data_IF_508548803965
#
_entry.id   IF_508548803965
#
_cell.length_a   1.000
_cell.length_b   1.000
_cell.length_c   1.000
_cell.angle_alpha   90.00
_cell.angle_beta   90.00
_cell.angle_gamma   90.00
#
_symmetry.space_group_name_H-M   'P 1'
#
loop_
_entity.id
_entity.type
_entity.pdbx_description
1 polymer ?
#
# COMPACT_ATOMS: atom_id res chain seq x y z
N UNK A 1 -17.96 16.20 -2.00
CA UNK A 1 -19.73 15.02 -1.86
C UNK A 1 -19.28 14.09 -2.81
N UNK A 2 -18.32 13.59 -3.05
CA UNK A 2 -17.45 12.18 -3.90
C UNK A 2 -17.53 11.19 -2.38
N UNK A 3 -17.12 11.64 -1.58
CA UNK A 3 -16.51 10.81 -0.38
C UNK A 3 -17.83 10.10 0.47
N UNK A 4 -18.80 10.41 0.15
CA UNK A 4 -20.07 9.98 0.97
C UNK A 4 -20.49 8.69 0.39
N UNK A 5 -20.19 8.67 -1.53
CA UNK A 5 -20.66 7.42 -2.16
C UNK A 5 -20.34 6.40 -1.61
N UNK A 6 -18.64 6.41 -0.79
CA UNK A 6 -18.08 4.58 -0.22
C UNK A 6 -18.05 4.88 0.81
N UNK A 7 -19.29 5.28 1.80
CA UNK A 7 -19.56 5.06 2.96
C UNK A 7 -19.66 3.53 2.85
N UNK A 8 -19.57 3.13 3.89
CA UNK A 8 -20.10 1.49 4.64
C UNK A 8 -20.49 1.31 6.13
N UNK A 9 -21.63 1.23 6.28
CA UNK A 9 -22.19 1.55 7.50
C UNK A 9 -22.17 -0.29 8.09
N UNK A 10 -22.02 -0.70 9.22
CA UNK A 10 -22.25 -1.91 9.68
C UNK A 10 -23.67 -1.67 10.61
N UNK A 11 -24.40 -2.34 9.94
CA UNK A 11 -25.65 -2.33 10.79
C UNK A 11 -25.88 -3.76 11.83
N UNK A 12 -25.06 -4.72 11.63
CA UNK A 12 -25.39 -5.66 12.37
C UNK A 12 -24.23 -6.88 12.20
N UNK A 13 -23.77 -7.14 13.28
CA UNK A 13 -22.35 -8.16 12.91
C UNK A 13 -23.07 -9.84 13.28
N UNK A 14 -22.38 -10.59 13.26
CA UNK A 14 -22.49 -12.02 13.11
C UNK A 14 -20.78 -12.36 13.53
N UNK A 15 -20.59 -12.81 14.76
CA UNK A 15 -18.98 -12.98 14.60
C UNK A 15 -18.94 -14.31 13.79
N UNK A 16 -19.52 -15.20 13.47
CA UNK A 16 -18.95 -16.06 12.33
C UNK A 16 -18.43 -15.26 11.27
N UNK A 17 -18.99 -14.17 10.48
CA UNK A 17 -18.89 -13.72 9.68
C UNK A 17 -18.12 -12.24 9.55
N UNK A 18 -16.76 -12.61 9.11
CA UNK A 18 -16.54 -11.14 8.79
C UNK A 18 -17.47 -9.62 8.47
N UNK A 19 -17.34 -8.96 8.84
CA UNK A 19 -18.11 -7.98 8.36
C UNK A 19 -16.95 -7.08 7.46
N UNK A 20 -15.79 -6.97 7.29
CA UNK A 20 -14.78 -6.46 6.48
C UNK A 20 -14.86 -7.49 4.84
N UNK A 21 -15.09 -8.53 4.99
CA UNK A 21 -15.25 -9.49 3.68
C UNK A 21 -16.68 -9.12 3.34
N UNK A 22 -17.87 -8.87 3.92
CA UNK A 22 -19.03 -8.51 3.75
C UNK A 22 -19.03 -7.09 3.18
N UNK A 23 -17.93 -6.60 3.60
CA UNK A 23 -18.04 -5.07 3.16
C UNK A 23 -16.99 -4.58 1.74
N UNK A 24 -16.21 -5.51 1.55
CA UNK A 24 -15.61 -5.50 0.25
C UNK A 24 -16.29 -6.16 -0.75
N UNK A 25 -17.40 -6.88 -0.31
CA UNK A 25 -17.88 -8.11 -1.40
C UNK A 25 -19.23 -6.70 -2.02
N UNK A 26 -19.67 -6.23 -0.87
CA UNK A 26 -21.27 -5.41 -1.31
C UNK A 26 -20.35 -4.10 -2.10
N UNK A 27 -19.30 -3.49 -1.85
CA UNK A 27 -18.61 -2.34 -2.48
C UNK A 27 -18.00 -3.03 -3.66
N UNK A 28 -18.06 -4.11 -4.07
CA UNK A 28 -17.56 -4.84 -5.42
C UNK A 28 -18.62 -5.30 -5.99
N UNK A 29 -19.89 -5.45 -5.80
CA UNK A 29 -21.39 -5.76 -6.33
C UNK A 29 -21.37 -4.04 -6.75
N UNK A 30 -21.69 -3.50 -5.44
CA UNK A 30 -22.58 -1.76 -6.14
C UNK A 30 -21.85 -1.32 -6.92
N UNK A 31 -19.97 -1.03 -7.05
CA UNK A 31 -19.58 -0.45 -8.12
C UNK A 31 -19.81 -1.37 -9.52
N UNK A 32 -19.81 -2.95 -9.53
CA UNK A 32 -19.84 -4.08 -10.56
C UNK A 32 -21.51 -3.31 -11.25
N UNK A 33 -22.69 -3.17 -10.34
CA UNK A 33 -23.77 -3.21 -11.07
C UNK A 33 -24.38 -1.62 -11.26
N UNK A 34 -23.27 -0.62 -10.49
CA UNK A 34 -23.56 1.27 -10.80
C UNK A 34 -22.76 1.21 -12.48
N UNK A 35 -23.22 2.62 -12.63
CA UNK A 35 -23.03 3.02 -14.23
C UNK A 35 -21.40 3.68 -14.20
N UNK A 36 -20.52 3.26 -12.78
CA UNK A 36 -19.22 3.92 -12.34
C UNK A 36 -18.50 2.56 -13.48
N UNK A 37 -17.75 3.23 -14.26
CA UNK A 37 -16.36 2.75 -15.06
C UNK A 37 -15.56 1.96 -13.89
N UNK A 38 -15.38 0.65 -14.22
CA UNK A 38 -14.24 0.21 -12.64
C UNK A 38 -13.95 -1.50 -13.47
N UNK A 39 -12.33 -1.52 -13.16
CA UNK A 39 -11.82 -2.51 -13.56
C UNK A 39 -12.15 -3.94 -12.75
N UNK A 40 -13.39 -4.03 -11.90
CA UNK A 40 -13.53 -5.44 -11.43
C UNK A 40 -14.37 -6.44 -12.14
N UNK A 41 -14.85 -7.25 -11.25
CA UNK A 41 -15.23 -6.92 -10.40
C UNK A 41 -13.86 -7.94 -8.82
N UNK A 42 -14.22 -7.46 -7.84
CA UNK A 42 -12.50 -8.06 -6.62
C UNK A 42 -13.68 -9.04 -5.59
N UNK A 43 -12.85 -9.99 -5.72
CA UNK A 43 -13.50 -10.87 -4.30
C UNK A 43 -12.55 -11.02 -3.27
N UNK A 44 -13.43 -11.26 -2.21
CA UNK A 44 -12.38 -11.36 -0.91
C UNK A 44 -12.57 -12.55 -0.12
N UNK A 45 -12.24 -12.88 0.35
CA UNK A 45 -11.79 -13.84 1.64
C UNK A 45 -10.82 -14.00 2.89
N UNK A 46 -11.33 -14.39 4.16
CA UNK A 46 -10.51 -14.80 5.06
C UNK A 46 -10.09 -16.22 4.80
N UNK A 47 -8.68 -16.40 5.49
CA UNK A 47 -7.98 -17.57 5.33
C UNK A 47 -8.02 -17.90 6.62
N UNK A 48 -7.94 -19.55 7.13
CA UNK A 48 -7.40 -19.37 7.96
C UNK A 48 -6.40 -20.74 8.03
N UNK A 49 -5.32 -21.67 9.12
CA UNK A 49 -4.97 -22.80 8.87
C UNK A 49 -5.51 -23.25 10.29
N UNK A 50 -5.85 -24.60 10.71
CA UNK A 50 -6.13 -24.83 11.79
C UNK A 50 -5.58 -26.53 11.59
N UNK A 51 -5.08 -26.73 12.47
CA UNK A 51 -4.64 -28.70 12.92
C UNK A 51 -3.98 -29.05 11.03
N UNK A 52 -3.36 -28.10 10.30
CA UNK A 52 -2.25 -28.45 9.39
C UNK A 52 -3.24 -28.34 8.40
N UNK A 53 -4.61 -27.97 8.22
CA UNK A 53 -5.53 -27.57 7.41
C UNK A 53 -6.25 -26.22 6.80
N UNK A 54 -6.43 -25.61 5.26
CA UNK A 54 -6.66 -24.57 5.05
C UNK A 54 -7.57 -24.42 5.55
N UNK A 55 -8.56 -23.51 5.64
CA UNK A 55 -10.10 -23.15 6.06
C UNK A 55 -10.36 -21.81 5.66
N UNK A 56 -11.06 -21.82 4.37
CA UNK A 56 -12.11 -20.50 4.10
C UNK A 56 -12.94 -20.34 4.68
N UNK A 57 -12.95 -18.68 4.86
CA UNK A 57 -13.92 -17.93 5.96
C UNK A 57 -14.10 -18.55 7.23
N UNK A 58 -12.71 -19.13 7.80
CA UNK A 58 -12.76 -19.67 9.50
C UNK A 58 -14.29 -18.45 10.41
N UNK A 59 -14.87 -19.67 10.78
CA UNK A 59 -15.84 -18.59 12.07
C UNK A 59 -15.20 -18.74 13.22
N UNK A 60 -16.22 -17.81 14.11
CA UNK A 60 -15.26 -17.17 15.58
C UNK A 60 -14.39 -18.34 16.12
N UNK A 61 -14.89 -19.46 16.42
CA UNK A 61 -14.20 -20.70 17.29
C UNK A 61 -12.69 -21.10 16.49
N UNK A 62 -13.26 -21.49 15.30
CA UNK A 62 -11.76 -21.80 13.95
C UNK A 62 -10.71 -20.42 13.99
N UNK A 63 -11.20 -19.19 14.68
CA UNK A 63 -10.67 -18.09 14.28
C UNK A 63 -9.63 -18.03 15.50
N UNK A 64 -9.99 -18.50 16.91
CA UNK A 64 -9.21 -18.51 18.25
C UNK A 64 -8.17 -19.72 17.95
N UNK A 65 -8.75 -20.76 17.37
CA UNK A 65 -7.42 -21.86 17.49
C UNK A 65 -6.47 -21.77 16.17
N UNK A 66 -6.71 -20.93 15.00
CA UNK A 66 -6.22 -20.84 14.14
C UNK A 66 -4.51 -20.07 13.68
N UNK A 67 -3.93 -20.67 13.19
CA UNK A 67 -2.26 -20.59 13.12
C UNK A 67 -1.95 -19.12 12.34
N UNK A 68 -3.38 -19.26 11.56
CA UNK A 68 -3.04 -18.11 10.13
C UNK A 68 -4.44 -17.29 10.21
N UNK A 69 -4.56 -15.92 10.52
CA UNK A 69 -5.34 -15.06 10.00
C UNK A 69 -4.77 -14.68 8.54
N UNK A 70 -5.08 -15.08 7.43
CA UNK A 70 -5.30 -14.50 5.93
C UNK A 70 -6.43 -13.45 5.19
N UNK A 71 -6.17 -12.35 5.14
CA UNK A 71 -7.19 -11.90 4.62
C UNK A 71 -6.76 -11.73 2.54
N UNK A 72 -7.56 -11.97 1.70
CA UNK A 72 -7.14 -12.17 0.23
C UNK A 72 -7.93 -11.34 -0.35
N UNK A 73 -7.44 -10.49 -1.76
CA UNK A 73 -8.86 -9.84 -2.31
C UNK A 73 -7.86 -10.19 -3.47
N UNK A 74 -8.45 -10.22 -4.90
CA UNK A 74 -8.54 -10.26 -6.23
C UNK A 74 -9.64 -10.45 -6.77
N UNK A 75 -9.20 -9.61 -7.99
CA UNK A 75 -9.95 -10.45 -9.31
C UNK A 75 -9.55 -11.71 -9.83
N UNK A 76 -10.87 -11.72 -11.02
CA UNK A 76 -10.29 -13.42 -11.52
C UNK A 76 -8.85 -13.71 -11.94
N UNK A 77 -8.17 -13.13 -12.18
CA UNK A 77 -6.79 -13.55 -12.65
C UNK A 77 -5.79 -12.83 -11.62
N UNK A 78 -5.77 -12.43 -11.06
CA UNK A 78 -4.89 -11.71 -10.18
C UNK A 78 -5.18 -11.26 -8.69
N UNK A 79 -4.18 -11.69 -7.58
CA UNK A 79 -4.03 -11.35 -6.66
C UNK A 79 -3.46 -10.02 -6.21
N UNK A 80 -4.72 -8.76 -5.66
CA UNK A 80 -4.53 -7.50 -5.92
C UNK A 80 -4.03 -6.98 -4.18
N UNK A 81 -4.31 -8.08 -2.89
CA UNK A 81 -4.03 -7.61 -1.53
C UNK A 81 -3.59 -9.05 -0.86
N UNK A 82 -2.87 -9.06 -0.20
CA UNK A 82 -2.84 -9.87 0.89
C UNK A 82 -2.42 -9.35 2.65
N UNK A 83 -3.33 -9.62 2.98
CA UNK A 83 -2.94 -9.33 4.42
C UNK A 83 -3.03 -10.28 5.62
N UNK A 84 -1.65 -10.59 6.48
CA UNK A 84 -1.62 -11.63 7.33
C UNK A 84 -1.00 -11.60 8.23
N UNK A 85 -1.64 -12.40 9.60
CA UNK A 85 -1.52 -12.50 10.67
C UNK A 85 -0.49 -13.96 10.91
N UNK A 86 0.40 -14.45 11.53
CA UNK A 86 0.48 -16.03 11.29
C UNK A 86 1.56 -16.20 12.40
N UNK A 87 1.23 -17.31 13.12
CA UNK A 87 2.53 -18.28 14.11
C UNK A 87 3.16 -19.09 13.70
N UNK A 88 4.14 -17.97 12.86
CA UNK A 88 5.33 -19.23 12.61
C UNK A 88 4.95 -20.06 11.12
N UNK A 89 3.89 -19.75 10.86
CA UNK A 89 3.79 -20.43 9.46
C UNK A 89 4.73 -20.28 8.03
N UNK A 90 5.06 -21.38 7.55
CA UNK A 90 6.42 -21.63 6.55
C UNK A 90 5.76 -20.63 5.18
N UNK A 91 6.70 -20.66 4.44
CA UNK A 91 6.57 -19.75 3.14
C UNK A 91 5.24 -20.81 2.23
N UNK A 92 5.45 -21.84 2.34
CA UNK A 92 4.88 -22.92 1.42
C UNK A 92 3.69 -23.27 1.71
N UNK A 93 3.14 -23.50 3.25
CA UNK A 93 1.75 -22.85 3.69
C UNK A 93 1.24 -21.95 3.50
N UNK A 94 2.14 -20.84 3.52
CA UNK A 94 1.64 -19.61 3.09
C UNK A 94 0.87 -19.36 1.91
N UNK A 95 2.05 -19.77 0.76
CA UNK A 95 1.65 -19.98 -0.80
C UNK A 95 0.51 -20.14 -0.84
N UNK A 96 0.19 -21.61 -0.33
CA UNK A 96 -1.03 -22.48 -0.47
C UNK A 96 -2.03 -21.81 0.10
N UNK A 97 -2.03 -21.29 1.29
CA UNK A 97 -3.61 -20.92 1.97
C UNK A 97 -3.55 -19.85 0.84
N UNK A 98 -2.97 -18.71 0.63
CA UNK A 98 -2.63 -17.75 -0.69
C UNK A 98 -3.81 -18.09 -2.08
N UNK A 99 -3.15 -18.94 -2.54
CA UNK A 99 -3.77 -19.95 -3.48
C UNK A 99 -4.79 -20.37 -3.33
N UNK A 100 -5.38 -20.85 -2.42
CA UNK A 100 -6.70 -21.67 -2.45
C UNK A 100 -7.76 -20.54 -2.04
N UNK A 101 -7.14 -19.97 -1.44
CA UNK A 101 -8.12 -18.01 -1.49
C UNK A 101 -8.61 -17.64 -2.51
N UNK A 102 -7.70 -17.45 -2.98
CA UNK A 102 -7.63 -17.34 -4.85
C UNK A 102 -8.69 -18.02 -5.44
N UNK A 103 -8.64 -19.39 -5.33
CA UNK A 103 -9.64 -19.82 -6.34
C UNK A 103 -11.32 -19.67 -5.60
N UNK A 104 -11.25 -19.32 -4.49
CA UNK A 104 -12.93 -19.37 -3.98
C UNK A 104 -12.70 -17.46 -4.39
N UNK A 105 -12.12 -16.66 -4.41
CA UNK A 105 -11.74 -15.59 -5.31
C UNK A 105 -12.71 -15.19 -6.61
N UNK A 106 -12.06 -15.97 -7.72
CA UNK A 106 -12.34 -16.33 -8.30
C UNK A 106 -14.14 -16.76 -8.89
N UNK A 107 -14.79 -17.36 -7.99
CA UNK A 107 -15.91 -17.92 -8.05
C UNK A 107 -16.83 -16.36 -7.77
N UNK A 108 -16.42 -16.36 -6.73
CA UNK A 108 -17.37 -15.27 -5.96
C UNK A 108 -17.30 -13.53 -7.28
N UNK A 109 -15.88 -13.50 -7.90
CA UNK A 109 -15.98 -12.55 -9.21
C UNK A 109 -16.63 -12.70 -10.01
N UNK A 110 -16.72 -14.24 -10.50
CA UNK A 110 -17.25 -14.64 -11.34
C UNK A 110 -19.09 -14.55 -11.30
N UNK A 111 -19.69 -14.44 -10.24
CA UNK A 111 -20.84 -14.75 -9.39
C UNK A 111 -21.73 -12.93 -9.47
N UNK A 112 -20.61 -11.88 -9.19
CA UNK A 112 -20.61 -10.72 -9.05
C UNK A 112 -20.67 -9.80 -10.88
N UNK A 113 -19.59 -10.62 -11.88
CA UNK A 113 -19.52 -10.36 -13.26
C UNK A 113 -20.88 -10.77 -13.63
N UNK A 114 -21.75 -12.30 -13.22
CA UNK A 114 -22.26 -12.81 -13.79
C UNK A 114 -23.99 -11.71 -13.64
N UNK A 115 -23.99 -11.34 -12.21
CA UNK A 115 -24.87 -10.33 -11.70
C UNK A 115 -24.77 -8.97 -12.27
N UNK A 116 -23.63 -8.27 -12.55
CA UNK A 116 -23.30 -6.83 -13.37
C UNK A 116 -24.07 -7.36 -15.04
N UNK A 117 -23.99 -8.65 -15.44
CA UNK A 117 -24.36 -8.60 -16.71
C UNK A 117 -25.92 -8.76 -17.09
N UNK A 118 -26.55 -9.41 -15.93
CA UNK A 118 -27.94 -9.40 -15.61
C UNK A 118 -28.94 -7.96 -15.00
N UNK A 119 -28.24 -7.16 -14.31
CA UNK A 119 -29.00 -5.71 -13.64
C UNK A 119 -27.71 -4.21 -13.98
N UNK A 120 -26.77 -5.03 -14.47
CA UNK A 120 -25.54 -3.74 -14.25
C UNK A 120 -25.89 -2.64 -15.11
N UNK A 121 -25.91 -1.55 -14.85
CA UNK A 121 -26.10 0.30 -15.62
C UNK A 121 -24.82 -0.12 -16.80
N UNK A 122 -25.64 0.66 -17.94
CA UNK A 122 -24.24 1.56 -18.94
C UNK A 122 -23.21 2.05 -17.99
N UNK A 123 -21.80 1.95 -18.26
CA UNK A 123 -21.18 2.47 -17.68
C UNK A 123 -20.30 4.02 -17.83
N UNK A 124 -20.61 4.91 -17.66
CA UNK A 124 -20.21 6.33 -18.37
C UNK A 124 -18.48 6.08 -18.94
N UNK A 125 -18.97 7.15 -19.33
CA UNK A 125 -17.41 7.53 -20.16
C UNK A 125 -16.23 8.50 -19.37
N UNK A 126 -15.44 8.47 -19.49
CA UNK A 126 -14.41 9.89 -18.93
C UNK A 126 -13.27 10.01 -19.75
N UNK A 127 -12.53 11.37 -19.53
CA UNK A 127 -11.18 11.48 -20.90
C UNK A 127 -10.36 10.68 -19.59
N UNK A 128 -9.51 9.71 -20.33
CA UNK A 128 -8.45 8.91 -19.57
C UNK A 128 -7.16 10.52 -19.39
N UNK A 129 -6.79 10.37 -18.67
CA UNK A 129 -5.72 11.06 -18.01
C UNK A 129 -3.58 10.89 -18.01
N UNK A 130 -4.42 9.39 -18.58
CA UNK A 130 -3.21 8.21 -18.88
C UNK A 130 -2.05 9.14 -20.29
N UNK A 131 -0.95 8.88 -20.02
CA UNK A 131 0.21 9.77 -21.23
C UNK A 131 -0.09 8.84 -22.05
N UNK A 132 0.33 9.96 -23.09
CA UNK A 132 0.40 9.36 -24.41
C UNK A 132 1.66 8.37 -24.43
N UNK A 133 1.40 7.23 -25.25
CA UNK A 133 3.07 6.80 -25.29
C UNK A 133 4.14 6.99 -26.22
N UNK A 134 3.55 8.34 -26.75
CA UNK A 134 4.22 8.39 -27.68
C UNK A 134 5.07 9.75 -27.50
N UNK A 135 4.34 10.59 -26.19
CA UNK A 135 4.98 11.92 -25.93
C UNK A 135 5.82 11.04 -24.57
N UNK A 136 5.80 9.72 -23.80
CA UNK A 136 6.77 9.71 -23.07
C UNK A 136 8.13 8.67 -23.58
N UNK A 137 8.04 8.31 -25.15
CA UNK A 137 8.68 7.66 -25.65
C UNK A 137 9.71 9.41 -26.38
N UNK A 138 9.14 10.63 -26.42
CA UNK A 138 9.82 11.44 -26.93
C UNK A 138 10.82 12.48 -25.64
N UNK A 139 9.98 12.30 -24.38
CA UNK A 139 10.60 12.68 -23.38
C UNK A 139 12.29 11.77 -22.90
N UNK A 140 12.08 10.26 -22.87
CA UNK A 140 12.38 9.47 -22.97
C UNK A 140 13.89 9.19 -23.74
N UNK A 141 13.57 9.78 -24.94
CA UNK A 141 15.06 9.77 -25.92
C UNK A 141 15.62 11.20 -25.95
N UNK A 142 14.70 12.19 -25.26
CA UNK A 142 15.45 13.16 -24.82
C UNK A 142 16.48 13.44 -23.96
N UNK A 143 16.35 12.68 -22.79
CA UNK A 143 16.31 13.13 -21.44
C UNK A 143 16.77 11.46 -20.65
N UNK A 144 17.13 10.60 -20.93
CA UNK A 144 17.10 9.35 -20.60
C UNK A 144 18.41 9.62 -19.80
N UNK A 145 19.96 10.04 -20.65
CA UNK A 145 20.98 9.72 -20.13
C UNK A 145 21.25 10.78 -19.27
N UNK A 146 20.68 11.96 -19.34
CA UNK A 146 20.46 13.02 -18.30
C UNK A 146 20.19 12.59 -17.15
N UNK A 147 18.75 11.41 -17.15
CA UNK A 147 18.12 11.01 -15.97
C UNK A 147 18.92 9.96 -15.30
N UNK A 148 19.61 9.47 -16.32
CA UNK A 148 20.57 8.16 -15.45
C UNK A 148 21.68 9.33 -14.38
N UNK A 149 22.31 9.88 -15.23
CA UNK A 149 23.53 10.94 -15.04
C UNK A 149 22.98 11.24 -13.64
N UNK A 150 21.89 11.98 -13.38
CA UNK A 150 21.44 12.61 -12.15
C UNK A 150 21.00 11.73 -11.06
N UNK A 151 20.15 10.46 -11.42
CA UNK A 151 20.18 9.26 -10.74
C UNK A 151 21.36 8.77 -9.90
N UNK A 152 22.23 8.37 -10.54
CA UNK A 152 23.49 7.72 -10.34
C UNK A 152 24.36 8.41 -8.86
N UNK A 153 24.06 8.39 -7.89
CA UNK A 153 24.59 8.86 -6.90
C UNK A 153 23.96 8.30 -5.38
N UNK A 154 24.39 7.74 -4.51
CA UNK A 154 24.30 7.37 -3.02
C UNK A 154 23.48 8.62 -2.44
N UNK A 155 23.79 10.05 -2.72
CA UNK A 155 23.28 10.97 -1.90
C UNK A 155 22.06 11.38 -2.31
N UNK A 156 20.85 11.74 -1.43
CA UNK A 156 19.66 12.09 -1.69
C UNK A 156 19.90 13.50 -2.25
N UNK A 157 20.41 14.52 -1.47
CA UNK A 157 20.55 15.86 -2.03
C UNK A 157 21.22 16.09 -3.04
N UNK A 158 22.13 15.83 -3.53
CA UNK A 158 23.19 15.12 -4.80
C UNK A 158 21.82 14.83 -6.18
N UNK A 159 21.08 14.14 -5.58
CA UNK A 159 20.47 13.56 -6.58
C UNK A 159 19.25 14.58 -7.17
N UNK A 160 18.64 15.32 -5.84
CA UNK A 160 17.52 16.28 -6.03
C UNK A 160 18.42 17.79 -7.06
N UNK A 161 19.47 18.20 -6.82
CA UNK A 161 20.27 18.83 -7.43
C UNK A 161 20.58 18.81 -8.69
N UNK A 162 20.96 17.39 -9.17
CA UNK A 162 21.08 17.24 -10.29
C UNK A 162 19.91 17.05 -11.42
N UNK A 163 18.79 16.75 -11.02
CA UNK A 163 17.29 16.49 -11.30
C UNK A 163 16.99 17.24 -11.78
N UNK A 164 17.03 18.60 -10.69
CA UNK A 164 15.95 19.58 -10.69
C UNK A 164 16.20 20.87 -12.35
N UNK A 165 17.46 20.79 -12.98
CA UNK A 165 18.25 21.77 -14.10
C UNK A 165 17.58 20.59 -15.47
N UNK A 166 17.66 19.07 -15.22
CA UNK A 166 17.15 18.18 -16.19
C UNK A 166 15.60 17.87 -16.48
N UNK A 167 14.83 18.60 -14.89
CA UNK A 167 13.46 18.87 -15.07
C UNK A 167 12.72 20.29 -15.92
N UNK A 168 13.95 21.18 -15.50
CA UNK A 168 13.68 22.41 -16.06
C UNK A 168 13.94 22.37 -18.19
N UNK A 169 14.88 21.57 -17.99
CA UNK A 169 15.26 21.31 -19.04
C UNK A 169 13.85 20.54 -20.47
N UNK A 170 13.55 18.92 -19.58
CA UNK A 170 12.16 18.82 -20.17
C UNK A 170 10.86 19.99 -20.49
N UNK A 171 10.49 20.65 -19.37
CA UNK A 171 9.69 21.53 -19.67
C UNK A 171 9.76 22.25 -20.71
N UNK A 172 10.88 23.26 -20.76
CA UNK A 172 11.51 24.33 -21.98
C UNK A 172 11.24 23.61 -23.10
N UNK A 173 11.30 22.46 -23.31
CA UNK A 173 11.58 20.94 -24.65
C UNK A 173 10.21 21.37 -24.97
N UNK A 174 9.20 20.72 -23.92
CA UNK A 174 8.13 20.00 -24.45
C UNK A 174 6.47 20.95 -23.86
N UNK A 175 6.90 21.80 -22.94
CA UNK A 175 5.87 22.68 -22.77
C UNK A 175 5.07 23.33 -23.67
N UNK A 176 5.71 23.72 -25.01
CA UNK A 176 5.39 24.65 -26.20
C UNK A 176 4.83 23.51 -27.15
N UNK A 177 5.16 22.19 -26.80
CA UNK A 177 4.80 21.27 -27.80
C UNK A 177 3.48 20.51 -27.57
N UNK A 178 3.33 20.73 -26.32
CA UNK A 178 2.18 19.97 -25.45
C UNK A 178 1.50 20.96 -24.30
N UNK A 179 0.85 22.03 -24.94
CA UNK A 179 0.03 23.15 -24.28
C UNK A 179 -0.85 22.79 -23.33
N UNK A 180 -0.86 23.23 -22.51
CA UNK A 180 -1.85 22.75 -20.74
C UNK A 180 -1.72 21.37 -20.40
N UNK A 181 -0.88 20.31 -21.33
CA UNK A 181 -0.53 18.98 -20.60
C UNK A 181 0.91 18.98 -19.52
N UNK A 182 1.09 20.13 -18.93
CA UNK A 182 2.69 20.30 -18.06
C UNK A 182 2.49 18.75 -17.39
N UNK A 183 1.48 18.46 -16.33
CA UNK A 183 0.77 17.54 -15.49
C UNK A 183 1.22 16.14 -16.12
N UNK A 184 0.89 15.79 -17.42
CA UNK A 184 1.36 14.63 -18.06
C UNK A 184 2.75 14.76 -18.31
N UNK A 185 3.42 16.05 -18.60
CA UNK A 185 5.00 16.12 -19.04
C UNK A 185 5.77 15.46 -17.51
N UNK A 186 5.26 15.98 -16.03
CA UNK A 186 5.55 15.94 -15.08
C UNK A 186 5.42 14.44 -14.76
N UNK A 187 4.79 13.43 -15.28
CA UNK A 187 4.02 12.42 -14.77
C UNK A 187 4.70 11.65 -15.81
N UNK A 188 5.14 11.62 -17.06
CA UNK A 188 6.32 11.27 -17.78
C UNK A 188 7.79 11.40 -17.52
N UNK A 189 7.96 12.66 -16.63
CA UNK A 189 8.96 12.62 -15.56
C UNK A 189 9.64 11.58 -14.38
N UNK A 190 8.59 11.45 -13.83
CA UNK A 190 8.33 10.17 -12.76
C UNK A 190 8.89 9.01 -13.38
N UNK A 191 7.77 8.61 -14.86
CA UNK A 191 7.76 7.44 -15.23
C UNK A 191 9.28 6.98 -15.71
N UNK A 192 9.87 8.02 -16.29
CA UNK A 192 11.42 8.11 -16.90
C UNK A 192 11.68 7.85 -15.94
N UNK A 193 12.19 8.32 -15.03
CA UNK A 193 13.33 7.75 -13.40
C UNK A 193 13.04 6.41 -13.37
N UNK A 194 11.04 6.28 -12.77
CA UNK A 194 10.81 4.67 -12.51
C UNK A 194 11.74 3.47 -13.35
N UNK A 195 11.36 4.06 -14.40
CA UNK A 195 12.01 3.19 -15.26
C UNK A 195 13.27 2.90 -15.59
N UNK A 196 14.54 4.03 -15.21
CA UNK A 196 15.69 3.67 -15.21
C UNK A 196 16.20 2.84 -14.29
N UNK A 197 15.76 3.04 -12.77
CA UNK A 197 15.97 2.73 -11.80
C UNK A 197 15.55 1.17 -11.47
N UNK A 198 14.31 0.52 -12.37
CA UNK A 198 13.91 -0.53 -12.63
C UNK A 198 14.89 -1.17 -13.67
N UNK A 199 15.35 -0.78 -14.70
CA UNK A 199 16.32 -1.25 -15.44
C UNK A 199 17.80 -1.43 -14.76
N UNK A 200 17.96 -0.75 -13.86
CA UNK A 200 19.39 -0.70 -13.28
C UNK A 200 19.27 -2.06 -12.15
N UNK A 201 17.93 -1.82 -11.37
CA UNK A 201 17.53 -3.12 -10.53
C UNK A 201 18.17 -4.50 -12.01
N UNK A 202 16.98 -4.71 -12.59
CA UNK A 202 17.06 -5.70 -12.99
C UNK A 202 17.88 -6.45 -14.23
N UNK A 203 18.15 -5.19 -14.54
CA UNK A 203 19.24 -5.81 -15.91
C UNK A 203 20.80 -5.57 -15.23
N UNK A 204 20.92 -4.51 -14.42
CA UNK A 204 22.45 -4.50 -14.11
C UNK A 204 22.90 -5.36 -12.93
N UNK A 205 21.90 -5.45 -11.66
CA UNK A 205 21.94 -5.86 -10.80
C UNK A 205 22.18 -4.40 -9.68
N UNK A 206 22.08 -3.23 -10.01
CA UNK A 206 22.29 -1.94 -9.42
C UNK A 206 21.22 -1.31 -8.73
N UNK A 207 21.36 -0.77 -7.35
CA UNK A 207 20.99 -0.09 -6.59
C UNK A 207 21.04 1.26 -6.62
N UNK A 208 20.13 2.45 -6.52
CA UNK A 208 20.40 3.79 -6.73
C UNK A 208 21.34 4.33 -5.74
N UNK A 209 21.22 3.22 -4.31
CA UNK A 209 21.46 4.03 -3.44
C UNK A 209 23.12 3.09 -3.14
N UNK A 210 23.47 2.63 -4.55
CA UNK A 210 25.05 2.09 -4.75
C UNK A 210 25.09 0.60 -3.81
N UNK A 211 24.27 0.27 -2.95
CA UNK A 211 23.94 -1.14 -2.48
C UNK A 211 23.71 -2.25 -3.10
N UNK A 212 24.43 -3.41 -2.90
CA UNK A 212 24.01 -4.99 -3.48
C UNK A 212 22.29 -5.01 -3.32
N UNK A 213 22.12 -6.10 -4.18
CA UNK A 213 20.42 -6.71 -4.32
C UNK A 213 20.27 -6.59 -2.46
N UNK A 214 21.12 -7.87 -2.27
CA UNK A 214 20.89 -8.31 -0.86
C UNK A 214 21.48 -7.56 0.71
N UNK A 215 22.13 -6.31 0.24
CA UNK A 215 22.24 -5.22 1.19
C UNK A 215 21.26 -4.86 1.94
N UNK A 216 21.16 -5.12 3.02
CA UNK A 216 20.75 -4.16 4.09
C UNK A 216 21.41 -2.62 4.69
N UNK A 217 20.19 -1.56 4.55
CA UNK A 217 21.07 -0.18 5.03
C UNK A 217 22.06 -0.71 6.34
N UNK A 218 22.67 0.22 7.03
CA UNK A 218 23.34 0.06 8.23
C UNK A 218 22.15 0.38 8.93
N UNK A 219 22.11 -0.11 10.69
CA UNK A 219 21.24 -0.23 11.33
C UNK A 219 22.20 0.24 12.62
N UNK A 220 21.63 0.76 13.82
CA UNK A 220 22.30 1.22 14.78
C UNK A 220 21.06 1.67 16.00
N UNK A 221 20.85 1.08 17.33
CA UNK A 221 20.02 1.44 18.02
C UNK A 221 20.53 1.74 18.94
N UNK A 222 20.26 2.95 19.81
CA UNK A 222 20.61 3.30 21.24
C UNK A 222 19.05 3.71 21.72
N UNK A 223 19.94 2.81 22.94
CA UNK A 223 18.48 3.32 24.11
C UNK A 223 18.67 4.02 25.45
N UNK A 224 17.91 4.44 26.01
CA UNK A 224 18.26 5.36 27.48
C UNK A 224 18.85 6.93 27.42
N UNK A 225 18.65 7.22 25.99
CA UNK A 225 19.02 9.07 26.05
C UNK A 225 18.24 9.49 26.41
N UNK A 226 17.06 9.84 26.74
CA UNK A 226 16.12 11.34 27.33
C UNK A 226 15.97 10.35 29.07
N UNK A 227 16.68 11.04 29.88
CA UNK A 227 16.38 11.31 30.99
C UNK A 227 15.13 11.69 31.30
N UNK A 228 14.74 10.76 32.57
CA UNK A 228 12.79 10.50 33.09
C UNK A 228 12.13 10.71 32.32
N UNK A 229 12.07 9.96 31.53
CA UNK A 229 11.56 9.25 30.52
C UNK A 229 10.85 7.29 30.93
N UNK A 230 9.74 6.83 30.93
CA UNK A 230 10.40 5.29 31.57
C UNK A 230 10.96 4.34 30.40
N UNK A 231 11.41 5.12 29.26
CA UNK A 231 11.84 4.17 28.43
C UNK A 231 12.29 5.28 27.35
N UNK A 232 13.41 5.28 26.60
CA UNK A 232 13.65 6.01 25.24
C UNK A 232 14.48 5.30 24.38
N UNK A 233 14.43 4.71 23.49
CA UNK A 233 15.19 4.52 21.99
C UNK A 233 15.41 5.58 20.82
N UNK A 234 16.55 5.31 20.43
CA UNK A 234 16.97 6.19 19.23
C UNK A 234 17.38 4.62 17.85
N UNK A 235 16.45 4.63 16.97
CA UNK A 235 16.85 3.63 15.97
C UNK A 235 17.20 4.16 14.46
N UNK A 236 18.25 3.96 13.88
CA UNK A 236 18.83 4.44 13.18
C UNK A 236 18.74 3.28 11.99
N UNK A 237 18.44 3.61 10.39
CA UNK A 237 18.41 2.84 9.53
C UNK A 237 18.82 3.70 8.05
N UNK A 238 20.12 3.62 7.87
CA UNK A 238 20.90 5.33 6.87
C UNK A 238 21.00 6.32 7.41
N UNK A 239 20.29 6.65 6.44
CA UNK A 239 20.07 8.16 6.46
C UNK A 239 18.46 8.25 7.98
N UNK A 240 17.89 7.63 7.64
CA UNK A 240 16.26 7.54 8.47
C UNK A 240 16.47 7.75 10.10
N UNK A 241 15.75 8.29 10.95
CA UNK A 241 16.32 7.76 12.22
C UNK A 241 14.67 8.15 12.61
N UNK A 242 14.59 7.14 14.15
CA UNK A 242 13.20 7.28 14.76
C UNK A 242 13.33 7.58 16.22
N UNK A 243 13.11 8.19 16.88
CA UNK A 243 13.00 8.29 18.37
C UNK A 243 11.65 7.57 18.72
N UNK A 244 11.76 7.10 19.65
CA UNK A 244 10.81 5.86 20.30
C UNK A 244 10.84 6.76 21.85
N UNK A 245 9.77 6.74 22.36
CA UNK A 245 9.24 7.15 23.56
C UNK A 245 8.41 6.53 24.53
N UNK A 246 9.01 5.74 25.51
CA UNK A 246 7.89 4.81 25.91
C UNK A 246 7.19 5.22 27.50
N UNK A 247 6.07 5.25 27.60
CA UNK A 247 5.21 5.26 28.74
C UNK A 247 4.61 4.27 29.39
N UNK A 248 4.64 3.89 30.57
CA UNK A 248 4.15 3.11 31.10
C UNK A 248 3.11 3.57 32.06
N UNK A 249 1.69 2.69 32.13
CA UNK A 249 0.90 3.01 32.71
C UNK A 249 -0.13 1.55 33.96
N UNK A 250 -0.95 1.87 34.56
CA UNK A 250 -1.12 0.66 35.35
C UNK A 250 -2.22 0.17 34.30
N UNK A 251 -2.79 -0.86 34.75
CA UNK A 251 -3.69 -1.81 34.29
C UNK A 251 -4.79 -1.29 33.78
N UNK A 252 -5.42 0.02 34.69
CA UNK A 252 -6.95 0.51 34.43
C UNK A 252 -6.79 1.68 33.36
N UNK A 253 -5.29 2.01 32.90
CA UNK A 253 -5.32 2.67 31.44
C UNK A 253 -4.91 2.14 29.93
N UNK A 254 -5.67 0.94 30.09
CA UNK A 254 -5.62 0.54 29.14
C UNK A 254 -6.81 0.61 27.89
N UNK A 255 -6.56 0.82 26.90
CA UNK A 255 -7.82 1.32 26.03
C UNK A 255 -8.99 0.86 26.31
N UNK A 256 -9.96 1.11 26.41
CA UNK A 256 -11.31 0.38 26.35
C UNK A 256 -11.71 0.41 24.62
N UNK A 257 -11.84 -0.94 24.31
CA UNK A 257 -12.23 -0.97 23.12
C UNK A 257 -14.14 -1.21 23.03
N UNK A 258 -14.53 -0.06 22.24
CA UNK A 258 -16.37 -0.53 22.26
C UNK A 258 -16.56 -0.48 20.85
N UNK A 259 -16.21 -1.60 20.07
CA UNK A 259 -16.07 -1.90 18.68
C UNK A 259 -17.13 -3.06 18.14
N UNK A 260 -16.75 -3.69 16.96
CA UNK A 260 -17.54 -4.76 16.35
C UNK A 260 -17.20 -6.05 16.78
N UNK A 261 -16.10 -6.32 17.11
CA UNK A 261 -15.14 -7.33 17.56
C UNK A 261 -15.42 -7.64 19.24
N UNK A 262 -14.77 -9.19 19.46
CA UNK A 262 -14.60 -9.06 20.42
C UNK A 262 -13.48 -8.77 21.34
N UNK A 263 -12.31 -7.92 21.04
CA UNK A 263 -11.46 -7.62 21.90
C UNK A 263 -12.19 -6.21 22.87
N UNK A 264 -12.21 -6.33 24.07
CA UNK A 264 -12.49 -5.71 25.01
C UNK A 264 -11.80 -4.55 25.21
N UNK A 265 -10.67 -4.62 25.38
CA UNK A 265 -9.10 -4.08 25.20
C UNK A 265 -7.79 -3.81 25.21
N UNK A 266 -7.22 -3.02 24.63
CA UNK A 266 -5.93 -2.64 24.20
C UNK A 266 -4.58 -2.28 24.97
N UNK A 267 -3.93 -2.74 25.40
CA UNK A 267 -3.09 -2.45 26.64
C UNK A 267 -1.66 -1.88 26.11
N UNK A 268 -1.34 -2.03 24.67
CA UNK A 268 -0.13 -1.70 23.88
C UNK A 268 -0.60 -0.55 22.76
N UNK A 269 -0.55 0.63 22.57
CA UNK A 269 -0.49 1.96 22.06
C UNK A 269 0.76 2.28 21.24
N UNK A 270 0.94 2.23 20.05
CA UNK A 270 1.89 2.68 19.20
C UNK A 270 1.35 4.07 18.34
N UNK A 271 2.00 5.17 18.92
CA UNK A 271 1.46 6.30 18.06
C UNK A 271 3.00 6.86 17.45
N UNK A 272 2.30 6.83 16.10
CA UNK A 272 3.54 7.44 14.99
C UNK A 272 3.20 8.71 14.42
N UNK A 273 4.48 9.48 14.74
CA UNK A 273 4.08 11.03 14.64
C UNK A 273 5.06 11.58 13.33
N UNK A 274 4.43 11.84 12.57
CA UNK A 274 5.29 12.68 11.05
C UNK A 274 5.15 13.55 10.94
N UNK A 275 6.54 14.42 11.62
CA UNK A 275 6.55 16.02 12.51
C UNK A 275 6.95 16.06 10.69
N UNK A 276 7.01 17.60 9.80
CA UNK A 276 7.21 18.39 8.52
C UNK A 276 8.89 18.29 8.52
N UNK A 277 9.06 18.59 9.88
CA UNK A 277 10.97 18.51 10.35
C UNK A 277 11.59 17.54 9.17
N UNK A 278 10.87 16.46 9.28
CA UNK A 278 11.43 15.25 9.37
C UNK A 278 11.69 15.07 7.85
N UNK A 279 10.84 15.70 7.03
CA UNK A 279 10.76 16.12 5.63
C UNK A 279 12.33 17.42 5.31
N UNK A 280 12.16 18.12 6.40
CA UNK A 280 12.82 19.52 5.83
C UNK A 280 11.67 20.66 5.49
N UNK A 281 10.69 20.58 5.92
CA UNK A 281 9.55 21.69 5.77
C UNK A 281 9.06 22.27 6.99
N UNK A 282 8.45 23.21 6.89
CA UNK A 282 8.21 24.19 7.88
C UNK A 282 7.00 24.70 8.38
N UNK A 283 6.07 23.31 8.01
CA UNK A 283 4.59 23.23 8.49
C UNK A 283 4.27 23.32 9.85
N UNK A 284 3.16 23.79 10.43
CA UNK A 284 2.72 23.70 11.78
C UNK A 284 2.42 22.27 12.15
N UNK A 285 3.25 21.68 13.17
CA UNK A 285 2.96 20.05 13.33
C UNK A 285 1.47 19.98 14.16
N UNK A 286 0.06 19.14 13.58
CA UNK A 286 -0.77 18.93 13.88
C UNK A 286 -0.55 17.90 15.14
N UNK A 287 -1.04 17.81 16.17
CA UNK A 287 -0.96 16.67 16.77
C UNK A 287 -1.53 14.93 15.87
N UNK A 288 -1.30 14.01 16.98
CA UNK A 288 -1.90 12.55 16.17
C UNK A 288 -3.59 12.77 16.34
#
# INVERSE_FOLDING_TARGET
WLGDVYKRQVLSVDQDYSPEVAGMLGTSFALSISDIPWNGPIGGVQVGLMDGEIIICPNEEQRKHSDLQLTVAGTREKIVMIEAGANEVDNETMLEAIAKGHEEIKKIAQFIADVQAEIGKPKFTFESQEVDPAMFEAIKEFAIDKVKFALDTDDKNVREERLAPVIEEIHAQFDEQYPEETAKIDECIYKLQKFVVRRWLLDEGKRVDGRGIDEIRPLAAEVGLIPRVHGSAMFTRGQTQVMTITTLGPLSDAQILDGIDNEESKRYMHQYNFPSYSVGETKPSRGP
#
